data_IF_402166449820
#
_entry.id   IF_402166449820
#
_cell.length_a   1.000
_cell.length_b   1.000
_cell.length_c   1.000
_cell.angle_alpha   90.00
_cell.angle_beta   90.00
_cell.angle_gamma   90.00
#
_symmetry.space_group_name_H-M   'P 1'
#
loop_
_entity.id
_entity.type
_entity.pdbx_description
1 polymer ?
#
# COMPACT_ATOMS: atom_id res chain seq x y z
N UNK A 1 -3.27 -9.35 -25.12
CA UNK A 1 -2.51 -9.22 -23.33
C UNK A 1 -1.32 -8.40 -24.15
N UNK A 2 -0.43 -8.19 -24.80
CA UNK A 2 0.84 -7.47 -24.71
C UNK A 2 0.65 -6.17 -24.63
N UNK A 3 -0.35 -5.37 -25.72
CA UNK A 3 -0.99 -4.03 -25.29
C UNK A 3 -1.00 -3.73 -24.29
N UNK A 4 -2.02 -4.16 -23.60
CA UNK A 4 -2.16 -3.53 -22.20
C UNK A 4 -0.94 -3.52 -21.58
N UNK A 5 -0.29 -4.69 -21.32
CA UNK A 5 0.88 -4.49 -20.31
C UNK A 5 2.00 -3.84 -20.59
N UNK A 6 1.99 -3.51 -22.11
CA UNK A 6 3.07 -2.12 -22.64
C UNK A 6 2.73 -0.70 -22.57
N UNK A 7 1.09 -0.52 -22.69
CA UNK A 7 0.55 0.42 -21.97
C UNK A 7 0.55 0.88 -20.25
N UNK A 8 0.54 -0.23 -19.53
CA UNK A 8 0.63 -0.50 -18.39
C UNK A 8 2.16 0.43 -17.91
N UNK A 9 3.24 -0.73 -18.51
CA UNK A 9 4.88 0.03 -18.43
C UNK A 9 5.26 1.56 -19.12
N UNK A 10 4.54 1.92 -19.89
CA UNK A 10 4.55 3.50 -20.36
C UNK A 10 5.48 2.69 -21.53
N UNK A 11 5.56 2.02 -22.27
CA UNK A 11 6.18 0.92 -23.08
C UNK A 11 5.23 1.46 -24.63
N UNK A 12 3.62 1.69 -24.56
CA UNK A 12 2.89 1.87 -25.21
C UNK A 12 2.98 2.87 -26.75
N UNK A 13 3.95 2.37 -27.77
CA UNK A 13 4.59 3.62 -28.58
C UNK A 13 3.53 4.65 -28.97
N UNK A 14 3.18 6.10 -28.90
CA UNK A 14 2.40 6.96 -29.88
C UNK A 14 2.33 7.21 -31.34
N UNK A 15 2.90 5.72 -31.93
CA UNK A 15 2.97 5.76 -33.21
C UNK A 15 1.96 5.30 -33.47
N UNK A 16 0.92 6.07 -34.68
CA UNK A 16 -0.14 5.87 -35.32
C UNK A 16 0.23 5.05 -36.80
N UNK A 17 0.16 3.73 -36.22
CA UNK A 17 -0.50 2.40 -37.21
C UNK A 17 -1.68 1.66 -36.88
N UNK A 18 -2.06 0.63 -38.43
CA UNK A 18 -3.26 -0.01 -37.82
C UNK A 18 -3.12 -0.57 -36.44
N UNK A 19 -2.25 -1.15 -36.12
CA UNK A 19 -1.93 -1.96 -34.67
C UNK A 19 -2.44 -1.23 -33.44
N UNK A 20 -1.73 0.04 -33.43
CA UNK A 20 -1.92 1.39 -32.11
C UNK A 20 -3.18 1.45 -31.99
N UNK A 21 -3.87 1.38 -32.87
CA UNK A 21 -6.17 1.88 -32.69
C UNK A 21 -6.57 1.02 -32.01
N UNK A 22 -6.19 -0.71 -32.13
CA UNK A 22 -6.90 -1.77 -31.68
C UNK A 22 -6.96 -1.24 -30.18
N UNK A 23 -6.31 -0.90 -29.35
CA UNK A 23 -6.09 -0.29 -27.82
C UNK A 23 -7.19 0.73 -27.81
N UNK A 24 -7.78 1.48 -27.93
CA UNK A 24 -8.83 2.45 -27.96
C UNK A 24 -9.80 1.99 -28.27
N UNK A 25 -9.94 0.90 -30.03
CA UNK A 25 -11.43 0.44 -29.89
C UNK A 25 -11.58 -0.71 -28.86
N UNK A 26 -10.74 -1.66 -28.48
CA UNK A 26 -10.60 -2.48 -27.19
C UNK A 26 -11.23 -1.55 -26.14
N UNK A 27 -10.67 -0.12 -25.63
CA UNK A 27 -11.22 0.40 -24.85
C UNK A 27 -12.33 1.20 -24.77
N UNK A 28 -13.01 0.97 -25.64
CA UNK A 28 -14.53 1.41 -25.94
C UNK A 28 -15.59 0.57 -26.17
N UNK A 29 -14.79 -1.09 -26.37
CA UNK A 29 -16.63 -2.41 -25.90
C UNK A 29 -15.33 -3.13 -24.51
N UNK A 30 -14.44 -3.03 -24.02
CA UNK A 30 -14.24 -3.75 -22.94
C UNK A 30 -13.59 -2.70 -21.67
N UNK A 31 -14.54 -1.72 -21.09
CA UNK A 31 -14.56 -0.83 -19.62
C UNK A 31 -12.97 -1.30 -19.25
N UNK A 32 -13.15 -2.53 -19.01
CA UNK A 32 -12.38 -3.03 -18.04
C UNK A 32 -10.47 -3.14 -18.40
N UNK A 33 -10.22 -2.67 -19.71
CA UNK A 33 -9.31 -2.74 -19.84
C UNK A 33 -7.96 -1.12 -19.62
N UNK A 34 -9.49 -0.22 -19.11
CA UNK A 34 -9.11 0.87 -18.31
C UNK A 34 -8.98 0.69 -16.88
N UNK A 35 -9.07 -0.02 -16.23
CA UNK A 35 -8.55 -0.35 -15.22
C UNK A 35 -7.40 -0.60 -14.77
N UNK A 36 -7.23 0.43 -13.16
CA UNK A 36 -5.87 0.95 -12.96
C UNK A 36 -5.30 -0.82 -12.88
N UNK A 37 -4.07 -0.74 -13.28
CA UNK A 37 -3.39 -2.12 -13.08
C UNK A 37 -2.82 -1.34 -11.57
N UNK A 38 -2.15 -3.10 -10.83
CA UNK A 38 -1.35 -2.58 -9.77
C UNK A 38 0.22 -2.71 -10.32
N UNK A 39 0.33 -3.30 -11.45
CA UNK A 39 1.59 -3.08 -12.40
C UNK A 39 1.98 -2.16 -12.36
N UNK A 40 3.54 -1.88 -11.83
CA UNK A 40 4.21 -0.25 -12.66
C UNK A 40 5.63 -0.43 -12.89
N UNK A 41 6.09 0.41 -13.59
CA UNK A 41 7.40 0.39 -13.99
C UNK A 41 8.28 0.11 -12.62
N UNK A 42 9.60 -0.68 -12.82
CA UNK A 42 9.87 -1.00 -11.80
C UNK A 42 10.89 -0.11 -10.74
N UNK A 43 10.44 0.35 -9.60
CA UNK A 43 11.26 1.20 -8.94
C UNK A 43 12.44 1.26 -8.21
N UNK A 44 13.14 2.15 -7.99
CA UNK A 44 14.23 1.28 -7.04
C UNK A 44 14.24 1.98 -5.65
N UNK A 45 13.78 1.65 -4.65
CA UNK A 45 13.46 1.93 -3.23
C UNK A 45 15.01 1.96 -2.07
N UNK A 46 16.22 2.38 -2.20
CA UNK A 46 17.21 2.60 -1.10
C UNK A 46 17.00 3.26 0.15
N UNK A 47 16.69 4.47 0.05
CA UNK A 47 16.14 5.71 1.16
C UNK A 47 14.66 5.42 1.78
N UNK A 48 14.33 4.46 3.22
CA UNK A 48 13.21 4.91 3.50
C UNK A 48 13.60 5.35 4.93
N UNK A 49 12.35 6.37 5.02
CA UNK A 49 12.33 7.34 6.45
C UNK A 49 11.61 6.00 7.41
N UNK A 50 11.56 5.01 7.02
CA UNK A 50 10.91 3.74 8.26
C UNK A 50 11.55 2.66 8.37
N UNK A 51 11.15 2.24 9.11
CA UNK A 51 12.11 0.74 9.46
C UNK A 51 11.19 -0.42 9.38
N UNK A 52 11.38 -1.48 8.78
CA UNK A 52 10.68 -2.88 8.79
C UNK A 52 11.07 -3.64 9.92
N UNK A 53 10.52 -4.32 10.30
CA UNK A 53 10.31 -5.40 11.30
C UNK A 53 9.52 -6.83 11.66
N UNK A 54 10.93 -7.68 10.99
CA UNK A 54 9.56 -8.94 10.87
C UNK A 54 9.40 -9.74 11.97
N UNK A 55 10.38 -9.74 12.97
CA UNK A 55 9.83 -10.48 14.46
C UNK A 55 9.71 -9.54 15.48
N UNK A 56 9.00 -9.98 16.41
CA UNK A 56 8.70 -9.51 17.41
C UNK A 56 10.12 -9.47 17.95
N UNK A 57 10.42 -8.57 19.01
CA UNK A 57 11.91 -8.61 19.48
C UNK A 57 11.29 -8.46 20.94
N UNK A 58 11.27 -9.40 21.70
CA UNK A 58 10.41 -9.91 23.03
C UNK A 58 11.36 -9.10 24.06
N UNK A 59 12.39 -8.70 23.45
CA UNK A 59 13.50 -7.27 24.54
C UNK A 59 13.23 -6.14 24.97
N UNK A 60 11.75 -5.75 24.36
CA UNK A 60 11.58 -4.81 23.90
C UNK A 60 9.73 -4.26 24.68
N UNK A 61 9.94 -5.66 25.88
CA UNK A 61 8.72 -5.79 26.69
C UNK A 61 8.76 -4.38 27.94
N UNK A 62 10.07 -3.87 27.89
CA UNK A 62 10.07 -2.14 28.35
C UNK A 62 9.48 -1.23 27.47
N UNK A 63 8.23 -1.05 27.54
CA UNK A 63 7.43 -0.16 27.23
C UNK A 63 7.97 1.29 27.50
N UNK A 64 8.52 1.62 26.01
CA UNK A 64 8.92 3.03 25.65
C UNK A 64 7.90 3.87 26.18
N UNK A 65 7.81 4.74 27.16
CA UNK A 65 6.83 5.27 27.65
C UNK A 65 5.44 6.23 26.59
N UNK A 66 6.30 6.35 25.25
CA UNK A 66 5.90 7.20 24.20
C UNK A 66 6.06 6.98 23.35
N UNK A 67 5.88 5.59 22.44
CA UNK A 67 5.69 4.94 21.86
C UNK A 67 4.16 4.74 21.62
N UNK A 68 3.74 5.89 20.22
CA UNK A 68 2.13 5.76 19.43
C UNK A 68 2.15 4.27 19.07
N UNK A 69 1.25 3.25 19.25
CA UNK A 69 0.57 2.10 19.08
C UNK A 69 -0.18 2.21 17.52
N UNK A 70 -0.22 1.53 16.25
CA UNK A 70 -1.12 1.49 15.96
C UNK A 70 -1.63 0.04 15.17
N UNK A 71 -2.83 -0.49 15.31
CA UNK A 71 -2.85 -1.89 14.59
C UNK A 71 -3.71 -2.09 13.39
N UNK A 72 -3.53 -2.81 12.70
CA UNK A 72 -3.86 -2.71 11.19
C UNK A 72 -4.19 -4.50 10.72
N UNK A 73 -5.23 -4.34 10.19
CA UNK A 73 -5.49 -5.76 10.24
C UNK A 73 -6.44 -5.44 8.52
N UNK A 74 -6.56 -6.63 7.65
CA UNK A 74 -6.99 -6.81 6.39
C UNK A 74 -7.79 -8.60 6.80
N UNK A 75 -9.31 -7.88 6.02
CA UNK A 75 -10.05 -9.56 6.49
C UNK A 75 -10.69 -9.90 4.88
N UNK A 76 -10.62 -11.09 4.76
CA UNK A 76 -11.79 -11.10 3.27
C UNK A 76 -12.67 -12.70 3.86
N UNK A 77 -13.69 -12.30 3.53
CA UNK A 77 -14.93 -13.50 3.53
C UNK A 77 -15.94 -13.70 2.14
N UNK A 78 -16.31 -14.62 2.44
CA UNK A 78 -17.40 -14.96 0.85
C UNK A 78 -18.44 -13.82 0.98
N UNK A 79 -18.25 -12.91 2.26
CA UNK A 79 -18.91 -11.62 1.39
C UNK A 79 -18.34 -10.33 0.79
N UNK A 80 -17.20 -10.46 1.18
CA UNK A 80 -16.25 -9.33 0.80
C UNK A 80 -15.00 -8.95 1.84
N UNK A 81 -13.91 -7.88 0.95
CA UNK A 81 -12.89 -7.97 1.59
C UNK A 81 -12.92 -6.39 2.43
N UNK A 82 -12.07 -6.37 3.55
CA UNK A 82 -11.94 -4.72 4.49
C UNK A 82 -10.69 -4.98 5.10
N UNK A 83 -10.58 -3.45 5.16
CA UNK A 83 -8.85 -2.57 5.98
C UNK A 83 -9.76 -2.45 7.10
N UNK A 84 -8.90 -2.81 7.81
CA UNK A 84 -9.11 -1.82 9.68
C UNK A 84 -7.74 -1.72 10.30
N UNK A 85 -7.99 0.27 10.42
CA UNK A 85 -7.07 0.21 11.58
C UNK A 85 -7.69 0.81 13.12
N UNK A 86 -6.68 0.87 14.06
CA UNK A 86 -7.36 0.92 15.26
C UNK A 86 -5.84 1.64 15.89
N UNK A 87 -6.40 2.59 16.91
CA UNK A 87 -5.25 3.26 18.02
C UNK A 87 -6.12 4.09 19.27
N UNK A 88 -5.57 3.40 20.07
CA UNK A 88 -6.66 4.46 21.67
C UNK A 88 -5.68 5.39 21.87
N UNK A 89 -4.75 5.71 21.40
CA UNK A 89 -3.93 7.00 22.10
C UNK A 89 -4.24 7.68 20.87
N UNK A 90 -4.37 7.70 19.75
CA UNK A 90 -4.54 8.65 18.55
C UNK A 90 -6.18 8.96 18.36
N UNK A 91 -7.03 8.22 18.64
CA UNK A 91 -8.41 7.72 18.64
C UNK A 91 -8.78 7.84 17.23
N UNK A 92 -8.33 6.08 16.90
CA UNK A 92 -8.33 5.92 15.36
C UNK A 92 -9.23 4.88 15.29
N UNK A 93 -10.49 4.89 14.31
CA UNK A 93 -11.10 3.69 14.65
C UNK A 93 -12.01 3.94 12.81
N UNK A 94 -11.12 3.14 12.30
CA UNK A 94 -11.19 3.22 10.74
C UNK A 94 -11.48 1.47 9.86
N UNK A 95 -12.69 1.20 9.04
CA UNK A 95 -12.82 0.47 8.69
C UNK A 95 -13.24 0.61 7.41
N UNK A 96 -12.78 0.12 6.36
CA UNK A 96 -12.53 0.02 5.17
C UNK A 96 -13.10 -0.99 4.20
N UNK A 97 -14.53 -0.93 3.46
CA UNK A 97 -15.02 -2.13 2.81
C UNK A 97 -14.05 -1.96 0.99
N UNK A 98 -13.46 -2.85 0.59
CA UNK A 98 -12.86 -3.15 -0.73
C UNK A 98 -13.49 -3.78 -1.65
N UNK A 99 -14.96 -4.55 -1.30
CA UNK A 99 -15.22 -5.31 -2.13
C UNK A 99 -15.06 -6.64 -1.92
N UNK A 100 -15.83 -7.26 -3.15
CA UNK A 100 -15.77 -9.23 -2.79
C UNK A 100 -14.27 -9.71 -4.00
N UNK A 101 -14.19 -8.66 -5.00
CA UNK A 101 -12.71 -9.04 -5.51
C UNK A 101 -11.55 -9.07 -5.10
N UNK A 102 -11.31 -7.87 -4.10
CA UNK A 102 -10.45 -7.72 -3.53
C UNK A 102 -9.48 -8.95 -2.54
N UNK A 103 -7.97 -8.99 -2.57
CA UNK A 103 -7.19 -10.29 -1.98
C UNK A 103 -7.21 -9.33 -0.78
N UNK A 104 -6.99 -10.82 0.23
CA UNK A 104 -6.70 -10.24 1.33
C UNK A 104 -5.26 -9.35 1.56
N UNK A 105 -3.91 -9.75 0.55
CA UNK A 105 -2.56 -8.80 0.87
C UNK A 105 -3.42 -7.26 -0.18
N UNK A 106 -3.75 -6.69 -0.39
CA UNK A 106 -4.42 -5.77 -1.18
C UNK A 106 -5.74 -5.11 0.14
N UNK A 107 -6.08 -5.41 1.41
CA UNK A 107 -6.35 -5.20 2.36
C UNK A 107 -5.59 -4.98 3.60
N UNK A 108 -4.92 -6.05 3.78
CA UNK A 108 -3.32 -5.74 4.51
C UNK A 108 -2.78 -4.18 4.19
N UNK A 109 -2.39 -4.19 2.68
CA UNK A 109 -1.66 -3.11 2.54
C UNK A 109 -2.17 -1.64 2.38
N UNK A 110 -3.89 -2.26 2.08
CA UNK A 110 -4.61 -0.77 2.68
C UNK A 110 -4.82 -0.09 3.90
N UNK A 111 -4.72 -1.62 4.46
CA UNK A 111 -4.68 -1.09 6.42
C UNK A 111 -3.70 -0.25 6.90
N UNK A 112 -2.30 -0.56 6.19
CA UNK A 112 -0.94 0.47 6.80
C UNK A 112 -1.10 1.43 6.11
N UNK A 113 -1.90 1.80 4.94
CA UNK A 113 -1.92 3.00 3.91
C UNK A 113 -2.86 3.84 4.61
N UNK A 114 -3.84 3.37 5.19
CA UNK A 114 -4.84 3.80 6.01
C UNK A 114 -4.11 4.62 7.45
N UNK A 115 -2.98 3.75 7.28
CA UNK A 115 -2.99 4.07 9.21
C UNK A 115 -2.04 5.13 9.12
N UNK A 116 -0.57 5.39 7.67
CA UNK A 116 0.01 6.16 7.49
C UNK A 116 -0.68 7.08 7.08
N UNK A 117 -1.78 7.55 6.10
CA UNK A 117 -2.77 8.40 6.04
C UNK A 117 -3.17 9.07 7.04
N UNK A 118 -3.64 7.95 8.60
CA UNK A 118 -4.56 9.02 9.45
C UNK A 118 -3.45 9.36 10.41
N UNK A 119 -2.14 9.38 10.60
CA UNK A 119 -1.57 9.36 11.29
C UNK A 119 -0.82 11.41 10.70
N UNK A 120 -0.56 11.28 9.24
CA UNK A 120 -0.22 12.46 8.47
C UNK A 120 -1.92 13.50 8.58
N UNK A 121 -2.83 12.96 8.40
CA UNK A 121 -3.82 13.84 8.47
C UNK A 121 -4.47 14.33 9.80
N UNK A 122 -3.74 13.82 10.83
CA UNK A 122 -4.07 14.14 12.44
C UNK A 122 -2.84 15.30 12.99
N UNK A 123 -1.84 15.60 11.98
CA UNK A 123 -0.79 15.81 11.76
C UNK A 123 0.04 15.56 13.46
N UNK A 124 0.51 13.83 13.32
CA UNK A 124 1.28 13.67 14.60
C UNK A 124 2.76 13.40 13.84
N UNK A 125 3.44 14.26 14.52
CA UNK A 125 5.01 14.71 14.63
C UNK A 125 5.88 14.73 15.92
N UNK A 126 7.20 14.39 15.78
CA UNK A 126 8.16 14.15 16.45
C UNK A 126 7.53 13.38 17.49
N UNK A 127 6.87 12.12 17.16
CA UNK A 127 6.59 10.84 18.11
C UNK A 127 7.17 9.73 17.47
N UNK A 128 7.42 8.66 18.75
CA UNK A 128 7.86 7.26 18.31
C UNK A 128 6.92 6.73 18.10
N UNK A 129 6.94 5.81 16.02
CA UNK A 129 5.38 5.82 16.10
C UNK A 129 5.92 4.37 15.51
N UNK A 130 4.84 2.98 16.02
CA UNK A 130 4.49 1.57 15.58
C UNK A 130 3.61 1.50 15.17
N UNK A 131 3.55 1.25 13.89
CA UNK A 131 2.54 0.61 12.66
C UNK A 131 2.52 -1.32 12.94
N UNK A 132 1.27 -1.93 13.80
CA UNK A 132 1.70 -2.79 13.78
C UNK A 132 0.40 -3.82 12.47
N UNK A 133 1.24 -4.82 12.06
CA UNK A 133 0.46 -5.69 11.03
C UNK A 133 0.86 -7.18 10.58
N UNK A 134 0.14 -8.09 11.23
CA UNK A 134 0.60 -9.65 11.08
C UNK A 134 1.02 -9.56 9.48
N UNK A 135 0.72 -9.06 8.65
CA UNK A 135 0.72 -9.17 6.92
C UNK A 135 2.39 -9.20 6.40
N UNK A 136 2.73 -10.15 6.69
CA UNK A 136 4.02 -10.49 6.65
C UNK A 136 4.35 -10.57 5.29
N UNK A 137 3.36 -11.09 3.90
CA UNK A 137 3.83 -10.57 2.71
C UNK A 137 4.04 -9.24 2.77
N UNK A 138 2.99 -7.76 2.87
CA UNK A 138 3.41 -6.89 2.95
C UNK A 138 4.56 -6.32 3.37
N UNK A 139 4.54 -6.62 4.76
CA UNK A 139 6.33 -6.05 5.46
C UNK A 139 7.28 -6.38 4.37
N UNK A 140 7.35 -7.56 4.06
CA UNK A 140 8.33 -8.33 3.11
C UNK A 140 8.34 -7.35 1.36
N UNK A 141 7.08 -7.11 1.31
CA UNK A 141 7.07 -6.45 -0.32
C UNK A 141 7.35 -5.15 0.02
N UNK A 142 7.06 -4.32 1.49
CA UNK A 142 7.80 -3.16 1.84
C UNK A 142 9.00 -3.11 2.26
N UNK A 143 9.81 -4.40 2.46
CA UNK A 143 11.07 -4.04 2.74
C UNK A 143 12.19 -4.25 1.61
N UNK A 144 11.52 -4.57 0.49
CA UNK A 144 12.21 -5.05 -1.14
C UNK A 144 13.14 -3.60 -1.31
N UNK A 145 14.19 -3.33 -2.04
CA UNK A 145 14.39 -2.91 -2.46
C UNK A 145 14.02 -2.30 -3.67
N UNK A 146 13.16 -2.83 -4.53
CA UNK A 146 12.98 -3.01 -5.75
C UNK A 146 11.25 -3.21 -5.88
N UNK A 147 10.63 -2.20 -6.46
CA UNK A 147 9.14 -2.29 -6.30
C UNK A 147 8.13 -2.09 -7.72
N UNK A 148 7.37 -3.39 -8.21
CA UNK A 148 6.69 -3.21 -9.45
C UNK A 148 5.24 -3.22 -8.87
N UNK A 149 4.51 -3.09 -7.83
CA UNK A 149 3.39 -3.02 -7.39
C UNK A 149 3.38 -1.70 -7.17
N UNK A 150 2.04 -1.18 -7.51
CA UNK A 150 1.45 0.20 -7.44
C UNK A 150 1.02 0.99 -6.03
N UNK A 151 0.43 -0.36 -5.44
CA UNK A 151 -0.52 -0.16 -4.07
C UNK A 151 1.00 -0.58 -3.07
N UNK A 152 2.08 -1.09 -3.44
CA UNK A 152 3.09 -1.04 -2.45
C UNK A 152 4.21 0.21 -2.30
N UNK A 153 4.25 0.86 -3.94
CA UNK A 153 4.91 1.81 -4.12
C UNK A 153 3.65 3.19 -3.32
N UNK A 154 2.35 3.15 -3.10
CA UNK A 154 1.42 4.29 -2.66
C UNK A 154 1.83 4.09 -1.01
N UNK A 155 2.17 2.69 -0.70
CA UNK A 155 2.36 2.58 0.56
C UNK A 155 3.30 3.01 1.47
N UNK A 156 4.22 2.62 0.72
CA UNK A 156 5.82 2.95 0.57
C UNK A 156 5.95 4.33 0.90
N UNK A 157 5.25 5.59 -0.38
CA UNK A 157 5.20 6.56 -0.37
C UNK A 157 4.93 7.30 1.30
N UNK A 158 3.37 6.88 1.42
CA UNK A 158 2.94 7.54 2.84
C UNK A 158 3.49 6.91 4.13
N UNK A 159 3.78 6.23 4.20
CA UNK A 159 4.83 5.83 5.29
C UNK A 159 6.21 6.75 5.26
N UNK A 160 7.08 6.54 4.46
CA UNK A 160 7.70 8.29 3.87
C UNK A 160 7.82 9.03 4.32
N UNK A 161 6.39 9.76 4.09
CA UNK A 161 5.93 11.30 4.54
C UNK A 161 5.68 10.89 6.23
N UNK A 162 5.14 9.96 6.84
CA UNK A 162 4.97 9.79 7.93
C UNK A 162 6.58 9.56 9.12
N UNK A 163 7.56 9.06 7.92
CA UNK A 163 8.56 9.13 8.73
C UNK A 163 10.02 10.24 8.74
N UNK A 164 9.41 11.41 8.01
CA UNK A 164 10.19 12.22 7.04
C UNK A 164 10.03 13.23 9.25
N UNK A 165 8.97 13.10 9.81
CA UNK A 165 8.25 14.13 11.37
C UNK A 165 8.66 13.29 11.99
N UNK A 166 8.61 11.77 12.16
CA UNK A 166 8.97 11.55 13.33
C UNK A 166 9.69 10.03 13.53
N UNK A 167 10.46 10.01 14.64
CA UNK A 167 12.26 9.07 14.44
C UNK A 167 12.24 8.05 15.33
#
# INVERSE_FOLDING_TARGET
>A
MAAVRLKTLDLWGKRVTQHTGLLEELNNELPLTRAINDRIPKQFIFDKKYKIQLHEDHRCEGLRPTELRIFTDGSKTGNGTGAGVFSEDLNIHIATPLGVHSTVFQAECLGISLAALAISTRDVKDHSIRILSDSMSVLQALSSHTVNSGLIYECHQRLNQVGIHNH
#
